data_IF_838479350818
#
_entry.id   IF_838479350818
#
_cell.length_a   1.000
_cell.length_b   1.000
_cell.length_c   1.000
_cell.angle_alpha   90.00
_cell.angle_beta   90.00
_cell.angle_gamma   90.00
#
_symmetry.space_group_name_H-M   'P 1'
#
loop_
_entity.id
_entity.type
_entity.pdbx_description
1 polymer ?
#
# COMPACT_ATOMS: atom_id res chain seq x y z
N UNK A 1 -6.55 10.33 27.11
CA UNK A 1 -6.78 11.55 25.96
C UNK A 1 -5.69 11.70 24.90
N UNK A 2 -4.31 11.49 25.09
CA UNK A 2 -3.30 11.17 24.27
C UNK A 2 -3.13 10.20 23.22
N UNK A 3 -3.73 8.96 23.57
CA UNK A 3 -3.57 7.54 22.41
C UNK A 3 -4.81 8.24 21.67
N UNK A 4 -5.73 8.99 21.51
CA UNK A 4 -6.86 9.27 20.62
C UNK A 4 -6.36 10.14 19.44
N UNK A 5 -5.77 11.51 20.22
CA UNK A 5 -4.80 12.31 19.17
C UNK A 5 -3.65 11.47 17.98
N UNK A 6 -3.30 10.82 18.24
CA UNK A 6 -2.58 9.71 17.43
C UNK A 6 -3.04 9.44 16.36
N UNK A 7 -4.74 8.85 16.29
CA UNK A 7 -5.31 8.07 15.31
C UNK A 7 -5.66 8.92 13.97
N UNK A 8 -5.28 10.42 14.39
CA UNK A 8 -5.78 11.34 13.18
C UNK A 8 -4.30 11.20 12.29
N UNK A 9 -3.53 11.29 12.87
CA UNK A 9 -2.29 11.53 11.99
C UNK A 9 -2.01 10.39 11.41
N UNK A 10 -2.71 8.98 11.33
CA UNK A 10 -2.78 8.42 10.94
C UNK A 10 -3.14 8.28 9.47
N UNK A 11 -3.34 9.02 8.74
CA UNK A 11 -4.10 9.64 7.49
C UNK A 11 -2.87 9.21 6.52
N UNK A 12 -1.26 8.62 7.12
CA UNK A 12 -0.34 8.01 5.97
C UNK A 12 -0.31 6.66 6.73
N UNK A 13 -0.90 6.39 7.39
CA UNK A 13 -0.76 4.62 8.29
C UNK A 13 -1.80 3.85 8.29
N UNK A 14 -2.53 3.73 7.65
CA UNK A 14 -3.63 3.00 7.19
C UNK A 14 -2.66 1.16 6.81
N UNK A 15 -2.65 0.11 7.80
CA UNK A 15 -2.17 -0.53 7.91
C UNK A 15 -2.53 -1.50 6.07
N UNK A 16 -1.54 -2.41 5.50
CA UNK A 16 -1.88 -3.03 4.14
C UNK A 16 -2.40 -4.38 4.66
N UNK A 17 -3.59 -4.34 5.44
CA UNK A 17 -4.37 -5.20 5.45
C UNK A 17 -5.64 -4.95 4.32
N UNK A 18 -5.08 -5.98 3.38
CA UNK A 18 -5.94 -6.43 2.10
C UNK A 18 -7.34 -7.53 2.66
N UNK A 19 -8.54 -7.10 3.03
CA UNK A 19 -9.24 -7.81 2.91
C UNK A 19 -9.96 -8.95 2.25
N UNK A 20 -9.35 -9.89 2.06
CA UNK A 20 -9.99 -10.54 0.95
C UNK A 20 -11.69 -10.53 0.84
N UNK A 21 -12.24 -10.02 0.52
CA UNK A 21 -13.78 -10.04 0.33
C UNK A 21 -14.39 -11.02 -0.89
N UNK A 22 -15.19 -12.36 -0.27
CA UNK A 22 -15.84 -13.07 -1.26
C UNK A 22 -16.69 -11.93 -2.18
N UNK A 23 -17.13 -12.56 -3.41
CA UNK A 23 -17.21 -11.83 -4.33
C UNK A 23 -18.85 -11.65 -3.88
N UNK A 24 -19.68 -10.66 -3.66
CA UNK A 24 -21.12 -9.81 -4.01
C UNK A 24 -21.06 -9.91 -5.24
N UNK A 25 -22.35 -10.81 -5.52
CA UNK A 25 -23.12 -10.69 -7.29
C UNK A 25 -24.07 -10.28 -7.05
N UNK A 26 -24.25 -9.46 -5.98
CA UNK A 26 -25.58 -8.15 -5.89
C UNK A 26 -25.58 -6.54 -6.20
N UNK A 27 -24.88 -5.98 -7.10
CA UNK A 27 -24.31 -4.64 -7.19
C UNK A 27 -24.62 -3.74 -8.32
N UNK A 28 -25.54 -3.18 -8.91
CA UNK A 28 -25.83 -2.75 -9.78
C UNK A 28 -25.00 -1.49 -9.61
N UNK A 29 -24.10 -0.98 -10.89
CA UNK A 29 -23.29 0.08 -10.55
C UNK A 29 -23.73 1.41 -11.06
N UNK A 30 -24.25 2.60 -10.02
CA UNK A 30 -24.67 3.83 -10.62
C UNK A 30 -23.98 4.41 -11.05
N UNK A 31 -24.98 5.19 -11.74
CA UNK A 31 -24.00 6.07 -12.76
C UNK A 31 -22.93 7.28 -12.39
N UNK A 32 -21.56 7.48 -13.30
CA UNK A 32 -20.41 8.42 -12.47
C UNK A 32 -21.60 9.93 -12.93
N UNK A 33 -21.64 10.55 -11.86
CA UNK A 33 -22.21 12.06 -12.44
C UNK A 33 -20.92 12.79 -12.92
N UNK A 34 -20.43 13.31 -14.12
CA UNK A 34 -19.81 14.39 -13.84
C UNK A 34 -19.80 15.72 -13.50
N UNK A 35 -18.64 15.82 -13.09
CA UNK A 35 -18.64 16.95 -12.02
C UNK A 35 -17.88 17.76 -12.61
N UNK A 36 -18.87 19.07 -13.21
CA UNK A 36 -18.13 20.36 -13.50
C UNK A 36 -17.25 21.12 -12.59
N UNK A 37 -15.84 21.04 -12.85
CA UNK A 37 -14.86 21.49 -12.35
C UNK A 37 -14.62 23.32 -12.29
N UNK A 38 -14.61 24.36 -11.47
CA UNK A 38 -14.41 25.37 -11.06
C UNK A 38 -12.65 25.14 -11.20
N UNK A 39 -12.34 25.75 -12.25
CA UNK A 39 -11.15 26.05 -12.47
C UNK A 39 -10.42 27.18 -11.51
N UNK A 40 -9.65 26.46 -10.49
CA UNK A 40 -9.20 27.74 -9.82
C UNK A 40 -7.60 27.65 -10.07
N UNK A 41 -7.63 28.26 -11.39
CA UNK A 41 -6.46 28.83 -11.47
C UNK A 41 -5.55 29.77 -10.53
N UNK A 42 -4.82 29.66 -9.70
CA UNK A 42 -4.21 29.96 -8.36
C UNK A 42 -2.65 29.60 -10.21
N UNK A 43 -2.48 31.14 -10.82
CA UNK A 43 -0.99 31.31 -11.49
C UNK A 43 -0.39 31.40 -9.83
N UNK A 44 0.94 30.59 -9.83
CA UNK A 44 1.69 31.39 -9.32
C UNK A 44 2.45 31.98 -9.10
N UNK A 45 2.50 33.08 -7.99
CA UNK A 45 3.36 33.96 -8.23
C UNK A 45 4.90 33.99 -8.63
N UNK A 46 5.49 34.87 -8.88
CA UNK A 46 6.92 34.44 -10.01
C UNK A 46 7.98 34.30 -8.72
N UNK A 47 7.73 32.55 -8.64
CA UNK A 47 8.43 31.43 -7.33
C UNK A 47 10.20 31.46 -8.05
N UNK A 48 11.14 31.72 -7.48
CA UNK A 48 12.52 31.32 -8.35
C UNK A 48 12.84 30.13 -7.77
N UNK A 49 12.41 29.06 -9.11
CA UNK A 49 12.94 27.40 -9.07
C UNK A 49 14.39 27.64 -9.52
N UNK A 50 15.65 28.17 -9.56
CA UNK A 50 16.63 28.37 -9.87
C UNK A 50 17.29 27.07 -8.48
N UNK A 51 17.73 26.31 -9.27
CA UNK A 51 18.71 25.17 -8.88
C UNK A 51 17.91 24.03 -7.58
N UNK A 52 16.57 24.58 -7.82
CA UNK A 52 15.18 23.00 -7.04
C UNK A 52 15.86 21.03 -7.95
N UNK A 53 16.40 20.42 -7.96
CA UNK A 53 16.43 19.53 -8.61
C UNK A 53 15.16 18.41 -8.62
N UNK A 54 14.21 19.08 -7.85
CA UNK A 54 13.13 18.47 -8.09
C UNK A 54 11.87 18.68 -9.52
N UNK A 55 12.42 19.93 -10.20
CA UNK A 55 11.78 20.43 -11.25
C UNK A 55 12.80 20.37 -12.51
N UNK A 56 14.06 19.92 -11.83
CA UNK A 56 15.62 19.86 -13.18
C UNK A 56 15.64 19.21 -14.01
N UNK A 57 15.17 19.44 -14.85
CA UNK A 57 14.55 17.87 -16.15
C UNK A 57 16.00 17.33 -16.82
N UNK A 58 17.20 17.54 -16.63
CA UNK A 58 18.16 17.15 -16.77
C UNK A 58 18.55 15.88 -15.38
N UNK A 59 17.73 16.20 -14.59
CA UNK A 59 18.13 15.24 -13.32
C UNK A 59 17.14 13.98 -13.39
N UNK A 60 15.53 14.95 -13.73
CA UNK A 60 14.74 14.13 -14.05
C UNK A 60 14.98 12.78 -15.43
N UNK A 61 15.70 13.18 -16.25
CA UNK A 61 16.20 12.93 -17.47
C UNK A 61 17.12 11.81 -16.90
N UNK A 62 18.16 11.93 -16.23
CA UNK A 62 19.34 10.69 -15.35
C UNK A 62 18.71 9.67 -14.81
N UNK A 63 17.34 10.52 -14.05
CA UNK A 63 17.18 9.53 -13.00
C UNK A 63 15.55 8.58 -13.36
N UNK A 64 15.51 8.73 -14.30
CA UNK A 64 14.43 7.90 -15.05
C UNK A 64 14.73 6.52 -14.88
N UNK A 65 15.74 5.98 -15.42
CA UNK A 65 16.25 4.30 -15.60
C UNK A 65 16.06 4.00 -13.62
N UNK A 66 16.68 5.12 -12.62
CA UNK A 66 16.96 4.59 -11.45
C UNK A 66 15.31 4.77 -10.61
N UNK A 67 14.16 5.05 -10.95
CA UNK A 67 13.11 5.17 -11.01
C UNK A 67 12.26 3.71 -11.45
N UNK A 68 12.36 3.83 -12.65
CA UNK A 68 11.74 2.58 -12.74
C UNK A 68 12.76 1.46 -12.48
N UNK A 69 14.06 1.17 -11.99
CA UNK A 69 14.41 0.31 -11.52
C UNK A 69 13.90 0.27 -10.04
N UNK A 70 14.03 1.47 -9.24
CA UNK A 70 13.10 1.12 -7.90
C UNK A 70 12.55 0.24 -7.54
N UNK A 71 10.83 0.85 -8.65
CA UNK A 71 9.78 -0.23 -8.12
C UNK A 71 9.88 -1.06 -9.40
N UNK A 72 10.54 -1.76 -10.29
CA UNK A 72 11.13 -3.18 -10.34
C UNK A 72 11.74 -3.90 -9.74
N UNK A 73 12.37 -3.30 -8.05
CA UNK A 73 13.12 -4.25 -7.42
C UNK A 73 14.24 -4.53 -7.53
N UNK A 74 14.77 -3.86 -8.70
CA UNK A 74 16.27 -3.70 -8.80
C UNK A 74 17.27 -2.78 -7.99
N UNK A 75 17.22 -2.81 -7.20
CA UNK A 75 17.77 -1.85 -6.12
C UNK A 75 18.97 -1.65 -6.26
N UNK A 76 19.66 -2.20 -6.56
CA UNK A 76 21.36 -2.29 -6.78
C UNK A 76 21.35 -1.13 -7.55
N UNK A 77 20.73 -1.26 -8.49
CA UNK A 77 20.89 0.09 -10.22
C UNK A 77 20.08 0.91 -9.40
N UNK A 78 18.98 1.24 -8.95
CA UNK A 78 18.35 2.33 -8.55
C UNK A 78 19.36 3.13 -7.44
N UNK A 79 19.67 2.55 -6.45
CA UNK A 79 20.63 3.05 -5.47
C UNK A 79 22.10 3.34 -6.06
N UNK A 80 22.90 2.97 -7.17
CA UNK A 80 23.73 3.13 -7.38
C UNK A 80 23.78 4.62 -8.53
N UNK A 81 22.43 5.26 -8.75
CA UNK A 81 21.99 6.03 -9.60
C UNK A 81 21.58 7.51 -7.93
N UNK A 82 21.36 6.72 -7.20
CA UNK A 82 20.86 7.72 -6.29
C UNK A 82 22.07 8.35 -5.08
N UNK A 83 22.92 7.41 -4.94
CA UNK A 83 24.47 7.42 -4.22
C UNK A 83 24.86 8.60 -5.36
N UNK A 84 25.44 8.25 -6.65
CA UNK A 84 25.89 9.26 -7.63
C UNK A 84 25.28 10.78 -7.65
N UNK A 85 23.89 10.89 -7.23
CA UNK A 85 23.54 11.62 -7.11
C UNK A 85 23.76 12.36 -5.29
N UNK A 86 23.66 11.77 -4.79
CA UNK A 86 24.24 12.40 -3.12
C UNK A 86 25.83 12.78 -3.07
N UNK A 87 26.70 12.32 -4.25
CA UNK A 87 28.33 12.72 -4.40
C UNK A 87 28.01 14.07 -4.66
N UNK A 88 26.87 14.20 -5.58
CA UNK A 88 27.02 15.69 -6.52
C UNK A 88 26.41 16.58 -5.81
N UNK A 89 25.34 16.06 -4.96
CA UNK A 89 24.50 16.85 -3.99
C UNK A 89 24.44 16.65 -2.60
N UNK A 90 25.79 16.74 -1.84
CA UNK A 90 25.86 15.80 -0.54
C UNK A 90 25.14 16.75 0.13
N UNK A 91 24.44 18.17 0.20
CA UNK A 91 23.70 18.80 1.29
C UNK A 91 21.87 19.41 0.76
N UNK A 92 21.74 18.25 -0.08
CA UNK A 92 20.57 18.46 -0.44
C UNK A 92 19.31 16.93 -0.06
N UNK A 93 18.19 17.49 -0.14
CA UNK A 93 17.40 16.36 0.71
C UNK A 93 17.43 15.32 -0.38
N UNK A 94 16.92 15.30 -1.66
CA UNK A 94 16.79 14.82 -2.70
C UNK A 94 16.74 13.31 -2.78
N UNK A 95 18.63 12.94 -2.57
CA UNK A 95 19.29 11.72 -2.71
C UNK A 95 19.33 11.46 -1.60
N UNK A 96 18.95 11.75 -0.22
CA UNK A 96 18.89 11.21 0.83
C UNK A 96 17.20 10.47 0.98
N UNK A 97 16.13 11.34 0.47
CA UNK A 97 14.73 10.40 0.12
C UNK A 97 14.63 9.74 -0.52
N UNK A 98 15.40 9.66 -1.38
CA UNK A 98 15.15 8.65 -2.85
C UNK A 98 15.87 7.13 -2.31
N UNK A 99 17.11 7.49 -1.43
CA UNK A 99 17.75 6.31 -1.02
C UNK A 99 16.65 5.75 0.39
N UNK A 100 16.15 6.53 1.09
CA UNK A 100 15.29 6.30 2.25
C UNK A 100 13.87 5.47 1.47
N UNK A 101 13.09 5.58 0.07
CA UNK A 101 12.23 5.58 -0.27
C UNK A 101 12.57 3.94 -0.85
N UNK A 102 13.93 3.71 -1.80
CA UNK A 102 14.58 2.38 -2.05
C UNK A 102 14.34 1.38 -0.30
N UNK A 103 14.57 2.09 0.50
CA UNK A 103 14.51 1.15 2.07
C UNK A 103 12.81 0.92 2.35
N UNK A 104 12.38 1.56 2.05
CA UNK A 104 10.51 1.43 1.94
C UNK A 104 10.23 0.46 1.57
N UNK A 105 10.87 0.51 0.11
CA UNK A 105 10.06 -0.16 -0.89
C UNK A 105 10.68 -1.76 -0.78
N UNK A 106 11.56 -1.98 0.17
CA UNK A 106 12.34 -2.83 0.28
C UNK A 106 11.47 -3.41 1.53
N UNK A 107 10.82 -2.94 2.34
CA UNK A 107 9.74 -2.97 3.56
C UNK A 107 8.25 -3.69 3.26
N UNK A 108 7.61 -3.10 1.95
CA UNK A 108 6.62 -3.17 1.67
C UNK A 108 6.02 -4.43 1.14
N UNK A 109 7.12 -5.20 0.61
CA UNK A 109 6.42 -6.39 0.12
C UNK A 109 5.94 -7.44 1.69
N UNK A 110 6.24 -7.42 2.33
CA UNK A 110 5.82 -8.14 3.58
C UNK A 110 5.12 -7.81 4.61
N UNK A 111 4.05 -6.79 4.04
CA UNK A 111 3.05 -5.94 4.44
C UNK A 111 3.34 -5.29 5.85
N UNK A 112 4.70 -4.42 5.57
CA UNK A 112 5.60 -3.78 6.12
C UNK A 112 5.77 -4.31 7.75
N UNK A 113 6.03 -5.88 7.41
CA UNK A 113 6.19 -6.62 8.78
C UNK A 113 7.76 -6.62 9.31
N UNK A 114 8.45 -6.70 7.94
CA UNK A 114 9.90 -6.68 8.22
C UNK A 114 10.96 -5.88 9.30
N UNK A 115 11.36 -5.89 9.69
CA UNK A 115 12.09 -4.64 10.62
C UNK A 115 13.55 -4.29 10.13
N UNK A 116 14.35 -5.36 9.32
CA UNK A 116 15.28 -5.68 8.06
C UNK A 116 16.09 -4.31 8.49
N UNK A 117 15.49 -3.61 7.62
CA UNK A 117 15.16 -2.19 6.58
C UNK A 117 15.37 -0.73 7.42
N UNK A 118 14.41 -1.16 8.77
CA UNK A 118 13.66 0.15 9.57
C UNK A 118 15.43 1.20 9.88
N UNK A 119 16.18 0.32 10.33
CA UNK A 119 17.23 1.45 10.53
C UNK A 119 17.64 2.10 9.61
N UNK A 120 18.23 1.54 8.22
CA UNK A 120 18.54 1.88 7.10
C UNK A 120 17.74 3.37 6.61
N UNK A 121 16.14 2.97 6.60
CA UNK A 121 15.06 3.91 6.26
C UNK A 121 14.74 5.61 7.23
N UNK A 122 15.38 5.06 8.50
CA UNK A 122 14.97 6.03 8.91
C UNK A 122 15.98 7.33 9.38
N UNK A 123 17.28 5.97 8.79
CA UNK A 123 18.89 7.23 9.10
C UNK A 123 18.87 8.16 7.86
N UNK A 124 17.46 7.34 6.70
CA UNK A 124 18.14 8.27 5.32
C UNK A 124 17.26 9.44 5.69
N UNK A 125 15.85 9.34 5.95
CA UNK A 125 14.73 9.82 6.43
C UNK A 125 15.58 11.08 7.19
N UNK A 126 15.92 11.49 8.34
CA UNK A 126 16.21 11.83 9.14
C UNK A 126 17.11 13.00 8.77
N UNK A 127 17.87 12.27 7.76
CA UNK A 127 19.23 13.02 7.25
C UNK A 127 18.46 14.27 5.94
N UNK A 128 17.48 13.32 5.11
CA UNK A 128 16.87 14.33 4.11
C UNK A 128 16.01 15.33 4.98
N UNK A 129 15.41 15.25 6.04
CA UNK A 129 15.18 16.31 7.03
C UNK A 129 16.19 17.20 7.45
N UNK A 130 16.70 16.87 7.68
CA UNK A 130 17.84 17.63 8.32
C UNK A 130 18.23 18.83 7.28
N UNK A 131 18.68 18.16 5.85
CA UNK A 131 18.82 18.94 5.02
C UNK A 131 17.94 19.65 4.56
N UNK A 132 16.67 19.61 4.45
CA UNK A 132 15.19 20.23 4.17
C UNK A 132 14.83 21.16 4.95
N UNK A 133 15.23 21.26 6.81
CA UNK A 133 15.12 22.13 7.92
C UNK A 133 16.29 23.05 7.30
N UNK A 134 17.45 22.70 6.76
CA UNK A 134 18.99 24.11 6.05
C UNK A 134 18.20 24.90 5.08
N UNK A 135 17.58 23.97 4.29
CA UNK A 135 17.31 24.96 2.81
C UNK A 135 16.25 25.63 3.49
N UNK A 136 14.80 25.32 4.19
CA UNK A 136 13.97 25.86 4.54
C UNK A 136 14.38 27.04 5.23
N UNK A 137 15.74 26.65 5.57
CA UNK A 137 15.84 27.67 6.52
C UNK A 137 16.46 29.36 6.14
N UNK A 138 17.43 28.75 5.24
CA UNK A 138 18.50 29.46 4.02
C UNK A 138 16.70 30.65 3.28
N UNK A 139 15.54 29.87 2.88
CA UNK A 139 14.64 30.73 2.05
C UNK A 139 13.59 29.86 2.69
N UNK A 140 12.59 30.29 3.50
CA UNK A 140 11.48 30.10 3.55
C UNK A 140 10.03 30.04 2.37
N UNK A 141 10.83 30.77 1.22
CA UNK A 141 9.93 30.20 -0.23
C UNK A 141 10.23 29.18 -0.92
N UNK A 142 11.37 28.39 -0.53
CA UNK A 142 12.01 26.99 -0.81
C UNK A 142 10.92 25.83 -0.85
N UNK A 143 9.90 25.66 -1.87
CA UNK A 143 9.05 24.91 -2.04
C UNK A 143 9.59 23.13 -2.46
N UNK A 144 10.52 23.53 -3.06
CA UNK A 144 11.15 21.85 -2.80
C UNK A 144 11.55 21.63 -1.82
N UNK A 145 12.30 22.34 -0.86
CA UNK A 145 12.17 21.80 0.72
C UNK A 145 11.10 21.72 1.55
N UNK A 146 10.18 22.36 1.60
CA UNK A 146 8.62 21.65 1.83
C UNK A 146 8.25 20.56 1.15
N UNK A 147 8.50 20.34 -0.14
CA UNK A 147 7.94 19.05 -0.83
C UNK A 147 9.06 18.03 -0.16
N UNK A 148 10.14 17.82 -0.03
CA UNK A 148 11.15 16.83 0.89
C UNK A 148 10.71 16.72 2.07
N UNK A 149 10.08 17.92 3.16
CA UNK A 149 10.24 17.53 4.08
C UNK A 149 8.49 16.77 4.86
N UNK A 150 7.60 17.38 4.14
CA UNK A 150 6.33 17.07 4.05
C UNK A 150 6.56 15.54 3.57
N UNK A 151 7.56 14.86 3.00
CA UNK A 151 7.56 13.49 2.71
C UNK A 151 8.11 12.76 3.23
N UNK A 152 9.27 13.54 3.76
CA UNK A 152 9.90 12.13 4.58
C UNK A 152 9.60 12.17 6.04
N UNK A 153 8.72 13.63 6.61
CA UNK A 153 8.05 13.07 7.71
C UNK A 153 6.59 12.40 7.44
N UNK A 154 6.23 12.36 6.49
CA UNK A 154 4.89 11.55 6.29
C UNK A 154 5.40 10.55 6.34
N UNK A 155 6.31 9.55 5.50
CA UNK A 155 7.17 8.47 5.17
C UNK A 155 7.23 7.69 7.01
N UNK A 156 8.72 8.82 7.53
CA UNK A 156 8.80 8.55 8.72
C UNK A 156 6.96 8.56 9.59
N UNK A 157 6.27 9.33 9.83
CA UNK A 157 5.04 9.00 10.63
C UNK A 157 4.24 7.33 10.26
N UNK A 158 4.11 7.16 9.25
CA UNK A 158 3.91 5.76 8.45
C UNK A 158 4.45 4.68 9.18
N UNK A 159 5.72 4.46 8.84
CA UNK A 159 6.72 3.81 9.69
C UNK A 159 6.33 3.17 11.06
N UNK A 160 6.54 4.75 11.69
CA UNK A 160 6.40 4.80 13.29
C UNK A 160 5.22 4.13 13.57
N UNK A 161 4.12 4.38 13.05
CA UNK A 161 2.76 3.98 13.35
C UNK A 161 2.79 2.32 12.52
N UNK A 162 3.07 1.57 11.96
CA UNK A 162 3.20 0.59 11.64
C UNK A 162 4.14 -0.37 12.70
N UNK A 163 5.10 0.53 13.49
CA UNK A 163 6.08 0.11 14.52
C UNK A 163 5.42 0.16 15.77
N UNK A 164 4.08 0.56 15.68
CA UNK A 164 2.96 0.75 16.94
C UNK A 164 3.48 2.19 18.07
N UNK A 165 4.88 2.88 17.65
CA UNK A 165 5.01 4.44 18.18
C UNK A 165 4.01 5.43 17.53
N UNK A 166 3.26 5.30 18.27
CA UNK A 166 2.30 6.55 17.95
C UNK A 166 2.47 7.95 18.36
N UNK A 167 3.68 7.83 19.55
CA UNK A 167 3.98 9.18 19.90
C UNK A 167 4.91 9.97 18.83
N UNK A 168 6.06 9.06 18.14
CA UNK A 168 6.98 9.80 17.32
C UNK A 168 5.64 9.91 15.98
N UNK A 169 5.02 8.86 15.58
CA UNK A 169 3.98 8.79 14.17
C UNK A 169 3.21 10.23 14.12
N UNK A 170 2.64 10.57 15.70
CA UNK A 170 2.34 11.82 16.04
C UNK A 170 3.10 12.79 15.52
N UNK A 171 3.96 13.15 16.22
CA UNK A 171 5.19 14.50 15.98
C UNK A 171 5.33 14.31 14.82
N UNK A 172 5.76 13.28 14.00
CA UNK A 172 6.51 13.26 12.20
C UNK A 172 5.27 13.76 11.61
N UNK A 173 4.12 13.54 11.59
CA UNK A 173 2.65 13.72 10.95
C UNK A 173 2.43 14.69 11.15
N UNK A 174 2.60 15.55 12.23
CA UNK A 174 1.98 17.08 12.48
C UNK A 174 3.13 18.03 11.21
N UNK A 175 4.31 17.64 11.48
CA UNK A 175 5.24 18.14 10.76
C UNK A 175 5.14 18.05 9.19
N UNK A 176 4.73 16.73 8.97
CA UNK A 176 4.24 16.39 7.91
C UNK A 176 3.49 17.63 7.22
N UNK A 177 2.28 18.12 7.86
CA UNK A 177 1.15 18.78 7.27
C UNK A 177 1.49 20.09 7.28
N UNK A 178 2.32 20.39 8.14
CA UNK A 178 2.89 22.17 8.42
C UNK A 178 3.43 22.34 6.99
N UNK A 179 4.53 21.61 6.58
CA UNK A 179 5.52 21.60 5.68
C UNK A 179 4.12 21.60 4.01
N UNK A 180 3.35 20.46 4.15
CA UNK A 180 2.45 20.57 3.31
C UNK A 180 1.56 21.58 3.41
N UNK A 181 0.93 22.90 4.29
CA UNK A 181 0.24 23.63 4.56
C UNK A 181 1.10 24.81 3.74
N UNK A 182 2.43 24.86 3.95
CA UNK A 182 3.72 26.15 3.51
C UNK A 182 3.85 25.84 1.91
N UNK A 183 3.64 24.56 1.44
CA UNK A 183 3.98 24.29 -0.31
C UNK A 183 2.33 24.75 -0.64
N UNK A 184 1.68 25.21 -0.19
CA UNK A 184 0.30 25.10 -1.05
C UNK A 184 0.64 26.21 -2.41
N UNK A 185 1.22 27.06 -2.48
CA UNK A 185 1.33 27.92 -3.16
C UNK A 185 2.22 27.51 -4.65
N UNK A 186 3.06 26.08 -3.78
CA UNK A 186 3.60 25.75 -5.19
C UNK A 186 2.92 24.67 -5.72
N UNK A 187 1.25 24.69 -5.54
CA UNK A 187 0.61 23.27 -6.11
C UNK A 187 0.41 23.61 -7.67
N UNK A 188 0.83 25.14 -8.33
CA UNK A 188 0.24 25.06 -9.64
C UNK A 188 1.60 25.02 -10.73
N UNK A 189 3.06 24.38 -9.76
CA UNK A 189 4.43 24.64 -10.55
C UNK A 189 4.78 23.50 -11.38
N UNK A 190 4.15 22.35 -10.06
CA UNK A 190 4.27 20.79 -10.93
C UNK A 190 2.90 19.89 -10.31
N UNK A 191 2.75 18.98 -10.96
CA UNK A 191 1.92 17.68 -10.72
C UNK A 191 3.13 17.02 -9.23
N UNK A 192 4.15 17.25 -8.82
CA UNK A 192 4.76 16.84 -7.99
C UNK A 192 3.99 17.44 -6.65
N UNK A 193 4.06 18.54 -6.33
CA UNK A 193 3.52 19.36 -5.35
C UNK A 193 2.23 19.05 -4.82
N UNK A 194 0.92 18.57 -5.55
CA UNK A 194 -0.11 17.60 -5.80
C UNK A 194 -0.66 16.68 -4.59
N UNK A 195 0.71 16.10 -4.59
CA UNK A 195 0.42 14.71 -3.90
C UNK A 195 0.16 14.15 -2.90
N UNK A 196 0.88 14.83 -1.75
CA UNK A 196 0.61 15.40 -0.19
C UNK A 196 -0.70 15.49 -0.18
N UNK A 197 -1.06 16.77 -0.71
CA UNK A 197 -2.75 17.42 -0.66
C UNK A 197 -3.73 16.12 -1.28
N UNK A 198 -3.38 15.85 -2.31
CA UNK A 198 -4.77 14.63 -2.94
C UNK A 198 -4.78 13.39 -1.91
N UNK A 199 -3.65 13.20 -1.10
CA UNK A 199 -3.98 12.10 -0.20
C UNK A 199 -4.70 12.81 1.26
N UNK A 200 -4.07 14.00 1.53
CA UNK A 200 -5.05 14.48 2.55
C UNK A 200 -6.39 14.96 2.31
N UNK A 201 -6.57 15.68 1.46
CA UNK A 201 -8.26 15.50 0.75
C UNK A 201 -8.83 14.33 0.56
N UNK A 202 -8.49 12.87 0.24
CA UNK A 202 -8.87 11.88 0.32
C UNK A 202 -8.94 11.75 2.41
N UNK A 203 -7.88 11.70 2.48
CA UNK A 203 -7.73 10.86 3.60
C UNK A 203 -8.80 11.43 5.08
N UNK A 204 -8.59 12.64 4.77
CA UNK A 204 -9.55 13.76 5.64
C UNK A 204 -11.31 13.49 5.94
N UNK A 205 -11.56 13.23 4.79
CA UNK A 205 -13.06 13.06 4.97
C UNK A 205 -13.41 11.40 4.96
N UNK A 206 -12.86 10.29 4.61
CA UNK A 206 -12.44 8.86 4.64
C UNK A 206 -12.62 8.65 6.23
N UNK A 207 -11.75 8.98 6.69
CA UNK A 207 -11.41 9.04 8.01
C UNK A 207 -12.58 9.20 9.23
N UNK A 208 -13.55 10.68 8.50
CA UNK A 208 -14.00 11.23 9.31
C UNK A 208 -15.15 10.85 9.39
N UNK A 209 -15.67 9.42 8.58
CA UNK A 209 -16.91 8.49 7.68
C UNK A 209 -16.28 7.44 8.47
N UNK A 210 -15.49 6.91 8.34
CA UNK A 210 -15.30 5.50 8.88
C UNK A 210 -14.53 5.11 10.31
N UNK A 211 -14.31 6.47 11.16
CA UNK A 211 -14.03 6.18 12.48
C UNK A 211 -14.87 7.75 13.26
N UNK A 212 -15.68 7.46 13.65
CA UNK A 212 -16.89 8.73 13.93
C UNK A 212 -16.00 9.41 15.23
N UNK A 213 -15.83 8.40 16.10
CA UNK A 213 -14.94 8.79 17.33
C UNK A 213 -13.56 9.57 17.09
N UNK A 214 -13.56 9.55 15.79
CA UNK A 214 -11.91 10.79 15.41
C UNK A 214 -12.62 11.88 15.29
N UNK A 215 -13.81 12.64 14.45
CA UNK A 215 -14.53 13.81 14.20
C UNK A 215 -14.13 15.09 14.96
N UNK A 216 -14.60 14.83 16.28
CA UNK A 216 -13.50 16.10 17.01
C UNK A 216 -12.28 16.75 16.94
N UNK A 217 -11.69 15.89 16.80
CA UNK A 217 -9.66 15.79 16.64
C UNK A 217 -9.41 16.71 15.09
N UNK A 218 -11.04 16.22 14.34
CA UNK A 218 -10.83 16.52 12.59
C UNK A 218 -11.24 17.84 12.80
N UNK A 219 -11.41 18.19 13.63
CA UNK A 219 -12.45 19.60 13.66
C UNK A 219 -11.21 21.06 13.85
N UNK A 220 -9.91 20.40 14.02
CA UNK A 220 -8.35 21.09 14.40
C UNK A 220 -7.82 21.19 12.89
N UNK A 221 -8.20 20.49 12.20
CA UNK A 221 -7.23 20.22 10.74
C UNK A 221 -8.58 21.22 9.21
N UNK A 222 -7.77 21.50 8.45
CA UNK A 222 -8.88 21.85 7.22
C UNK A 222 -9.37 20.66 6.86
N UNK A 223 -10.44 21.10 6.32
CA UNK A 223 -11.57 20.39 5.55
C UNK A 223 -10.76 19.69 4.42
N UNK A 224 -11.43 18.07 4.46
CA UNK A 224 -10.64 17.88 3.22
C UNK A 224 -12.06 17.81 1.63
N UNK A 225 -11.49 17.50 0.94
CA UNK A 225 -12.43 16.99 -0.12
C UNK A 225 -11.97 15.53 -0.86
N UNK A 226 -13.20 15.03 -0.66
CA UNK A 226 -12.53 13.66 -1.25
C UNK A 226 -12.91 13.07 -3.00
N UNK A 227 -13.64 14.06 -3.38
CA UNK A 227 -13.66 14.12 -5.05
C UNK A 227 -12.44 14.86 -5.63
N UNK A 228 -12.12 16.04 -5.23
CA UNK A 228 -10.72 16.72 -5.55
C UNK A 228 -9.41 16.00 -5.11
N UNK A 229 -9.64 15.10 -3.80
CA UNK A 229 -8.16 14.13 -3.45
C UNK A 229 -8.19 13.26 -4.50
N UNK A 230 -9.24 12.02 -4.83
CA UNK A 230 -9.05 11.18 -5.71
C UNK A 230 -8.76 11.98 -7.37
N UNK A 231 -9.28 13.19 -7.73
CA UNK A 231 -8.79 13.93 -8.56
C UNK A 231 -7.74 14.07 -9.16
N UNK A 232 -6.97 14.90 -8.08
CA UNK A 232 -6.04 15.36 -7.62
C UNK A 232 -4.63 13.78 -7.60
N UNK A 233 -5.08 13.27 -7.38
CA UNK A 233 -4.38 11.85 -7.27
C UNK A 233 -4.12 11.27 -8.54
N UNK A 234 -5.48 11.55 -9.43
CA UNK A 234 -4.83 11.35 -10.51
C UNK A 234 -4.10 11.69 -11.53
N UNK A 235 -4.00 13.33 -11.31
CA UNK A 235 -3.32 14.06 -11.74
C UNK A 235 -2.04 13.85 -11.93
N UNK A 236 -1.74 13.70 -10.33
CA UNK A 236 0.05 13.17 -10.49
C UNK A 236 -0.01 11.60 -10.60
N UNK A 237 -0.79 10.79 -10.57
CA UNK A 237 -0.44 9.34 -11.17
C UNK A 237 -0.43 9.36 -12.71
N UNK A 238 -0.42 10.16 -13.43
CA UNK A 238 0.04 10.44 -14.73
C UNK A 238 0.55 11.27 -15.56
N UNK A 239 0.81 12.65 -14.78
CA UNK A 239 1.60 13.43 -14.78
C UNK A 239 3.30 13.17 -13.77
N UNK A 240 2.85 13.45 -12.53
CA UNK A 240 4.24 13.41 -11.95
C UNK A 240 5.23 12.26 -12.32
N UNK A 241 6.41 12.65 -12.10
CA UNK A 241 7.75 12.20 -12.39
C UNK A 241 8.28 11.31 -11.36
N UNK A 242 8.33 11.80 -9.72
CA UNK A 242 8.92 10.91 -8.69
C UNK A 242 7.73 10.58 -7.99
N UNK A 243 6.63 11.19 -7.62
CA UNK A 243 5.27 11.28 -7.18
C UNK A 243 4.46 10.13 -7.73
N UNK A 244 4.64 10.19 -9.38
CA UNK A 244 3.45 9.41 -9.89
C UNK A 244 3.17 7.79 -9.96
N UNK A 245 4.28 6.98 -9.35
CA UNK A 245 4.17 5.97 -9.23
C UNK A 245 3.52 5.48 -7.88
N UNK A 246 3.78 6.56 -6.56
CA UNK A 246 3.11 6.34 -5.58
C UNK A 246 1.98 6.54 -5.71
N UNK A 247 1.33 7.50 -6.50
CA UNK A 247 0.31 8.02 -6.62
C UNK A 247 -0.76 7.24 -7.02
N UNK A 248 -0.42 5.91 -8.42
CA UNK A 248 -0.98 5.24 -9.09
C UNK A 248 -1.03 4.14 -8.22
N UNK A 249 -0.45 3.49 -7.00
CA UNK A 249 -0.23 3.01 -5.61
C UNK A 249 -0.95 3.04 -5.26
N UNK A 250 -1.34 4.26 -4.49
CA UNK A 250 -2.60 4.63 -3.83
C UNK A 250 -3.88 4.75 -4.35
N UNK A 251 -3.85 5.74 -5.41
CA UNK A 251 -5.16 4.70 -6.20
C UNK A 251 -5.59 3.61 -6.66
N UNK A 252 -5.07 2.86 -7.09
CA UNK A 252 -5.00 1.38 -7.12
C UNK A 252 -5.78 0.97 -5.68
N UNK A 253 -4.87 1.50 -4.67
CA UNK A 253 -5.77 0.71 -3.38
C UNK A 253 -6.53 1.37 -3.06
N UNK A 254 -6.71 2.45 -2.81
CA UNK A 254 -8.08 3.66 -2.55
C UNK A 254 -9.03 2.99 -3.84
N UNK A 255 -9.57 2.85 -4.76
CA UNK A 255 -10.04 2.49 -5.63
C UNK A 255 -10.90 0.71 -4.69
N UNK A 256 -9.77 0.39 -4.66
CA UNK A 256 -10.18 -1.43 -4.61
C UNK A 256 -10.81 -1.40 -2.96
N UNK A 257 -9.81 -1.17 -2.23
CA UNK A 257 -10.13 -1.49 -0.21
C UNK A 257 -11.36 -0.21 -0.02
N UNK A 258 -10.96 1.10 -0.31
CA UNK A 258 -11.83 2.50 0.53
C UNK A 258 -12.89 2.28 -0.08
N UNK A 259 -12.88 2.59 -1.71
CA UNK A 259 -14.10 2.97 -2.50
C UNK A 259 -14.99 1.53 -3.28
N UNK A 260 -14.42 0.26 -2.89
CA UNK A 260 -15.22 -1.05 -3.11
C UNK A 260 -15.54 -0.89 -4.73
N UNK A 261 -14.50 -0.13 -5.26
CA UNK A 261 -14.63 -0.35 -6.98
C UNK A 261 -13.24 -1.24 -7.85
N UNK A 262 -13.38 -2.11 -7.43
CA UNK A 262 -12.70 -3.28 -8.38
C UNK A 262 -12.32 -2.85 -9.81
N UNK A 263 -13.78 -2.64 -10.39
CA UNK A 263 -13.35 -2.27 -11.46
C UNK A 263 -12.54 -1.43 -12.42
N UNK A 264 -12.56 -0.16 -11.11
CA UNK A 264 -11.58 0.89 -11.67
C UNK A 264 -10.54 0.88 -11.05
N UNK A 265 -10.34 0.12 -10.16
CA UNK A 265 -8.70 -0.31 -9.72
C UNK A 265 -7.79 -1.20 -10.89
N UNK A 266 -8.82 -2.34 -11.51
CA UNK A 266 -8.30 -3.34 -12.16
C UNK A 266 -7.17 -2.62 -13.21
N UNK A 267 -7.70 -1.52 -13.95
CA UNK A 267 -6.88 -1.03 -15.15
C UNK A 267 -5.27 -0.68 -14.47
N UNK A 268 -4.86 -0.03 -13.24
CA UNK A 268 -4.13 0.88 -12.65
C UNK A 268 -3.48 -0.33 -12.48
N UNK A 269 -3.87 -1.31 -11.59
CA UNK A 269 -3.13 -2.63 -11.35
C UNK A 269 -2.65 -3.40 -12.27
N UNK A 270 -3.38 -3.78 -13.51
CA UNK A 270 -2.67 -4.13 -14.71
C UNK A 270 -1.85 -3.24 -15.31
N UNK A 271 -1.41 -1.78 -15.34
CA UNK A 271 -0.11 -1.36 -15.70
C UNK A 271 0.66 -1.39 -14.65
N UNK A 272 0.38 -1.31 -13.01
CA UNK A 272 1.81 -1.56 -12.57
C UNK A 272 2.35 -2.88 -12.63
N UNK A 273 1.43 -4.29 -12.40
CA UNK A 273 2.11 -5.13 -12.53
C UNK A 273 2.86 -5.59 -14.13
N UNK A 274 2.67 -5.25 -15.14
CA UNK A 274 2.77 -5.13 -16.57
C UNK A 274 4.51 -4.21 -16.64
N UNK A 275 4.39 -3.23 -16.07
CA UNK A 275 5.75 -2.77 -16.45
C UNK A 275 6.57 -2.30 -15.29
N UNK A 276 6.17 -3.62 -14.01
CA UNK A 276 7.04 -3.63 -13.07
C UNK A 276 6.76 -4.90 -12.60
N UNK A 277 7.60 -5.84 -13.53
CA UNK A 277 7.05 -7.13 -13.50
C UNK A 277 7.97 -7.80 -12.34
N UNK A 278 8.58 -7.48 -11.67
CA UNK A 278 9.68 -7.93 -10.53
C UNK A 278 9.22 -7.56 -9.38
N UNK A 279 7.90 -6.21 -8.89
CA UNK A 279 7.58 -5.63 -8.17
C UNK A 279 6.28 -6.89 -7.64
N UNK A 280 6.72 -7.53 -6.42
CA UNK A 280 6.01 -8.47 -6.02
C UNK A 280 4.76 -8.48 -5.22
N UNK A 281 4.60 -6.80 -5.15
CA UNK A 281 3.34 -6.29 -4.39
C UNK A 281 2.57 -6.10 -5.30
N UNK A 282 2.79 -5.37 -6.74
CA UNK A 282 1.96 -4.74 -7.72
C UNK A 282 1.30 -6.30 -8.38
N UNK A 283 2.33 -7.61 -8.57
CA UNK A 283 1.80 -8.99 -8.83
C UNK A 283 0.60 -9.76 -8.33
N UNK A 284 1.02 -9.46 -6.74
CA UNK A 284 0.44 -10.04 -5.86
C UNK A 284 -1.41 -9.44 -5.84
N UNK A 285 -1.05 -8.19 -5.50
CA UNK A 285 -2.01 -7.20 -5.99
C UNK A 285 -2.95 -7.40 -7.31
N UNK A 286 -2.57 -7.52 -8.25
CA UNK A 286 -3.09 -7.59 -9.84
C UNK A 286 -3.45 -8.97 -9.44
N UNK A 287 -3.16 -10.03 -9.21
CA UNK A 287 -3.62 -11.42 -8.77
C UNK A 287 -4.98 -11.56 -8.32
N UNK A 288 -4.71 -10.59 -6.90
CA UNK A 288 -5.86 -10.25 -6.07
C UNK A 288 -6.99 -10.12 -7.03
N UNK A 289 -7.25 -8.73 -7.64
CA UNK A 289 -7.67 -8.34 -8.18
C UNK A 289 -8.57 -9.13 -9.52
N UNK A 290 -7.73 -10.11 -10.09
CA UNK A 290 -7.82 -11.11 -11.15
C UNK A 290 -8.70 -12.13 -10.68
N UNK A 291 -8.56 -12.79 -9.70
CA UNK A 291 -9.15 -13.44 -8.51
C UNK A 291 -10.86 -13.08 -8.49
N UNK A 292 -11.03 -11.64 -7.76
CA UNK A 292 -11.88 -11.18 -7.24
C UNK A 292 -12.94 -11.02 -8.38
N UNK A 293 -12.72 -10.75 -9.77
CA UNK A 293 -13.30 -10.56 -11.04
C UNK A 293 -13.64 -11.32 -11.91
N UNK A 294 -12.95 -12.85 -11.11
CA UNK A 294 -13.24 -13.97 -11.76
C UNK A 294 -12.24 -14.33 -13.35
N UNK A 295 -11.67 -13.71 -13.63
CA UNK A 295 -10.54 -13.41 -14.04
C UNK A 295 -9.44 -14.62 -14.07
N UNK A 296 -10.07 -15.97 -14.12
CA UNK A 296 -9.03 -16.88 -13.13
C UNK A 296 -8.18 -17.34 -14.16
N UNK A 297 -7.91 -17.07 -15.36
CA UNK A 297 -6.96 -17.39 -16.67
C UNK A 297 -5.54 -16.77 -16.51
N UNK A 298 -5.92 -15.23 -15.90
CA UNK A 298 -5.24 -14.70 -15.51
C UNK A 298 -4.28 -14.78 -14.51
N UNK A 299 -5.15 -14.95 -13.15
CA UNK A 299 -4.89 -14.87 -12.16
C UNK A 299 -4.30 -16.50 -11.93
N UNK A 300 -4.27 -17.41 -12.38
CA UNK A 300 -3.19 -18.62 -12.70
C UNK A 300 -2.13 -18.21 -13.06
N UNK A 301 -2.01 -17.82 -14.50
CA UNK A 301 -1.00 -17.25 -14.70
C UNK A 301 -0.15 -16.35 -13.70
N UNK A 302 -0.25 -15.53 -13.29
CA UNK A 302 0.22 -14.63 -12.30
C UNK A 302 0.70 -15.30 -11.04
N UNK A 303 -0.53 -15.94 -10.49
CA UNK A 303 0.15 -16.99 -9.45
C UNK A 303 1.25 -17.88 -10.09
N UNK A 304 1.21 -18.80 -10.89
CA UNK A 304 2.57 -19.57 -10.96
C UNK A 304 3.64 -18.63 -11.09
N UNK A 305 3.75 -17.39 -11.24
CA UNK A 305 4.83 -16.93 -12.37
C UNK A 305 5.63 -15.90 -10.64
N UNK A 306 4.14 -15.74 -9.83
CA UNK A 306 4.27 -15.36 -8.00
C UNK A 306 5.55 -16.93 -7.44
N UNK A 307 5.11 -18.13 -7.57
CA UNK A 307 6.09 -19.01 -7.06
C UNK A 307 7.50 -18.98 -8.17
N UNK A 308 7.22 -19.19 -9.10
CA UNK A 308 8.41 -19.31 -9.53
C UNK A 308 9.53 -18.25 -9.27
N UNK A 309 9.13 -16.82 -9.44
CA UNK A 309 10.18 -16.08 -8.54
C UNK A 309 10.47 -16.28 -7.67
N UNK A 310 9.58 -16.75 -6.72
CA UNK A 310 9.75 -16.98 -4.63
C UNK A 310 10.66 -17.97 -5.02
N UNK A 311 10.55 -18.83 -5.89
CA UNK A 311 11.69 -20.08 -5.46
C UNK A 311 13.26 -19.65 -6.07
N UNK A 312 13.09 -18.99 -7.10
CA UNK A 312 14.48 -18.34 -7.59
C UNK A 312 14.89 -17.08 -6.38
N UNK A 313 14.06 -16.48 -5.35
CA UNK A 313 14.58 -15.73 -4.53
C UNK A 313 14.66 -14.36 -4.27
N UNK A 314 13.73 -13.96 -5.81
CA UNK A 314 13.72 -12.67 -6.11
C UNK A 314 13.19 -11.80 -4.76
N UNK A 315 14.12 -10.36 -4.99
CA UNK A 315 13.69 -9.92 -3.56
C UNK A 315 11.98 -9.36 -3.85
N UNK A 316 11.46 -9.15 -2.56
CA UNK A 316 10.30 -9.13 -2.10
C UNK A 316 9.57 -10.22 -2.71
N UNK A 317 9.83 -11.31 -2.70
CA UNK A 317 8.77 -12.49 -3.29
C UNK A 317 8.87 -13.37 -2.27
N UNK A 318 8.09 -13.16 -1.35
CA UNK A 318 7.67 -13.97 -0.27
C UNK A 318 6.96 -14.72 0.29
N UNK A 319 6.98 -15.13 2.01
CA UNK A 319 6.27 -15.63 2.22
C UNK A 319 4.32 -15.51 2.02
N UNK A 320 4.76 -13.86 2.18
CA UNK A 320 3.35 -12.97 2.10
C UNK A 320 2.96 -13.65 0.63
N UNK A 321 3.38 -13.53 -0.69
CA UNK A 321 3.03 -13.79 -1.90
C UNK A 321 2.97 -14.82 -2.36
N UNK A 322 3.83 -16.03 -1.66
CA UNK A 322 3.14 -17.33 -1.44
C UNK A 322 2.43 -17.48 -0.78
N UNK A 323 1.77 -17.09 0.21
CA UNK A 323 0.07 -17.35 0.56
C UNK A 323 -0.71 -16.70 -0.41
N UNK A 324 -0.92 -15.75 -1.33
CA UNK A 324 -1.40 -15.71 -1.98
C UNK A 324 -1.96 -16.75 -3.26
N UNK A 325 -0.82 -16.54 -3.77
CA UNK A 325 -0.73 -17.40 -5.02
C UNK A 325 -0.92 -19.00 -4.78
N UNK A 326 -0.78 -19.24 -3.46
CA UNK A 326 -1.34 -20.67 -3.21
C UNK A 326 -2.32 -20.95 -3.33
N UNK A 327 -2.91 -19.68 -2.39
CA UNK A 327 -4.10 -19.84 -1.86
C UNK A 327 -5.26 -19.69 -3.51
N UNK A 328 -4.83 -18.79 -3.92
CA UNK A 328 -5.64 -18.53 -5.79
C UNK A 328 -5.67 -20.10 -6.28
N UNK A 329 -4.36 -20.93 -6.24
CA UNK A 329 -3.93 -22.14 -7.29
C UNK A 329 -4.49 -22.98 -6.64
N UNK A 330 -4.67 -22.87 -5.10
CA UNK A 330 -5.60 -24.20 -4.42
C UNK A 330 -7.28 -24.18 -4.71
N UNK A 331 -7.85 -22.59 -4.82
CA UNK A 331 -8.96 -22.61 -5.12
C UNK A 331 -9.20 -22.57 -6.60
N UNK A 332 -8.40 -23.15 -7.50
CA UNK A 332 -8.62 -23.19 -8.93
C UNK A 332 -8.35 -24.54 -9.32
N UNK A 333 -7.33 -25.27 -8.73
CA UNK A 333 -7.88 -26.68 -8.47
C UNK A 333 -8.80 -27.70 -7.72
N UNK A 334 -9.21 -27.12 -6.87
CA UNK A 334 -10.91 -27.57 -6.37
C UNK A 334 -11.93 -27.27 -7.14
N UNK A 335 -12.49 -25.60 -7.87
CA UNK A 335 -13.54 -25.09 -8.13
C UNK A 335 -13.12 -25.43 -9.44
N UNK A 336 -12.09 -25.04 -10.66
CA UNK A 336 -12.04 -25.38 -11.91
C UNK A 336 -11.45 -26.51 -12.44
N UNK A 337 -10.38 -27.53 -11.56
CA UNK A 337 -10.04 -28.12 -12.46
C UNK A 337 -10.66 -29.37 -11.67
N UNK A 338 -10.86 -29.70 -10.47
CA UNK A 338 -11.68 -30.76 -9.44
C UNK A 338 -10.91 -31.82 -8.85
N UNK A 339 -9.38 -31.00 -8.87
CA UNK A 339 -8.38 -31.97 -8.69
C UNK A 339 -8.08 -31.61 -7.11
N UNK A 340 -9.05 -32.31 -6.39
CA UNK A 340 -8.73 -32.04 -4.71
C UNK A 340 -7.61 -32.21 -4.74
N UNK A 341 -6.25 -33.50 -4.76
CA UNK A 341 -5.35 -33.68 -4.24
C UNK A 341 -4.45 -32.16 -4.53
N UNK A 342 -4.61 -31.70 -5.65
CA UNK A 342 -3.48 -30.74 -5.51
C UNK A 342 -3.99 -29.49 -4.56
N UNK A 343 -5.67 -29.17 -5.05
CA UNK A 343 -6.57 -28.28 -4.23
C UNK A 343 -5.57 -28.39 -2.66
N UNK A 344 -5.79 -29.25 -1.82
CA UNK A 344 -4.86 -29.80 -0.91
C UNK A 344 -3.67 -29.22 -0.73
N UNK A 345 -2.51 -30.10 -1.49
CA UNK A 345 -1.86 -29.45 -1.26
C UNK A 345 -1.19 -27.54 -1.67
N UNK A 346 -1.91 -27.50 -2.49
CA UNK A 346 -2.41 -25.50 -2.42
C UNK A 346 -2.53 -25.09 -1.54
N UNK A 347 -3.42 -25.02 -0.38
CA UNK A 347 -3.94 -24.76 0.61
C UNK A 347 -3.25 -24.85 1.69
N UNK A 348 -2.59 -26.38 1.74
CA UNK A 348 -1.39 -26.57 3.02
C UNK A 348 -0.38 -25.67 2.61
N UNK A 349 0.25 -25.39 1.61
CA UNK A 349 1.16 -24.16 1.45
C UNK A 349 0.95 -23.08 1.79
N UNK A 350 -0.52 -22.56 1.43
CA UNK A 350 -0.89 -21.11 2.19
C UNK A 350 -0.81 -21.32 3.60
N UNK A 351 -1.15 -22.28 4.20
CA UNK A 351 -1.20 -22.35 5.67
C UNK A 351 0.36 -22.19 6.09
N UNK A 352 1.32 -22.90 5.38
CA UNK A 352 3.10 -22.96 5.69
C UNK A 352 3.24 -21.61 5.44
N UNK A 353 3.39 -20.96 4.59
CA UNK A 353 3.30 -19.41 4.18
C UNK A 353 3.15 -18.40 5.17
N UNK A 354 1.76 -18.57 5.37
CA UNK A 354 1.75 -17.77 6.39
C UNK A 354 2.16 -17.95 8.05
N UNK A 355 2.39 -19.08 8.20
CA UNK A 355 2.56 -19.29 9.63
C UNK A 355 4.63 -18.64 9.64
N UNK A 356 5.02 -19.28 8.55
CA UNK A 356 6.28 -18.63 8.41
C UNK A 356 6.41 -17.04 8.26
N UNK A 357 5.23 -16.23 8.23
CA UNK A 357 5.59 -15.02 8.22
C UNK A 357 4.66 -14.36 10.10
N UNK A 358 4.21 -15.21 10.47
CA UNK A 358 3.41 -14.99 11.46
C UNK A 358 2.17 -14.41 11.26
N UNK A 359 1.52 -14.40 9.87
CA UNK A 359 0.36 -13.85 9.87
C UNK A 359 -1.08 -14.75 9.64
N UNK A 360 -0.91 -15.24 11.22
CA UNK A 360 -2.06 -16.22 10.94
C UNK A 360 -3.30 -15.58 11.75
N UNK A 361 -3.92 -14.66 11.53
CA UNK A 361 -5.17 -14.07 11.94
C UNK A 361 -6.23 -13.82 11.13
N UNK A 362 -5.98 -13.46 10.45
CA UNK A 362 -7.14 -13.71 8.79
C UNK A 362 -6.50 -13.88 7.43
N UNK A 363 -7.26 -13.53 6.61
CA UNK A 363 -7.56 -13.78 5.09
C UNK A 363 -6.94 -14.83 4.80
N UNK A 364 -6.42 -15.35 3.73
CA UNK A 364 -6.14 -16.89 3.15
C UNK A 364 -5.68 -17.94 4.16
N UNK A 365 -4.91 -16.98 5.31
CA UNK A 365 -4.44 -18.29 6.23
C UNK A 365 -5.82 -19.25 6.97
N UNK A 366 -7.09 -18.44 6.87
CA UNK A 366 -8.17 -18.59 7.49
C UNK A 366 -8.97 -19.20 6.09
N UNK A 367 -9.09 -19.10 5.23
CA UNK A 367 -9.61 -19.35 4.10
C UNK A 367 -9.49 -20.95 3.75
N UNK A 368 -8.04 -20.83 3.83
CA UNK A 368 -7.13 -22.19 3.36
C UNK A 368 -7.49 -23.29 4.65
N UNK A 369 -7.31 -22.94 6.02
CA UNK A 369 -7.45 -23.54 6.54
C UNK A 369 -9.65 -24.31 6.97
N UNK A 370 -10.58 -23.54 6.62
CA UNK A 370 -11.70 -23.65 6.21
C UNK A 370 -11.67 -24.81 4.74
N UNK A 371 -11.60 -24.31 3.98
CA UNK A 371 -11.28 -24.89 2.53
C UNK A 371 -10.95 -26.75 3.20
N UNK A 372 -9.60 -26.76 3.71
CA UNK A 372 -9.36 -28.04 3.80
C UNK A 372 -10.20 -28.43 5.15
N UNK A 373 -10.76 -27.56 5.63
CA UNK A 373 -12.07 -28.42 6.76
C UNK A 373 -13.06 -29.00 5.67
N UNK A 374 -13.19 -28.19 4.98
CA UNK A 374 -14.58 -28.64 4.38
C UNK A 374 -14.20 -29.57 3.53
N UNK A 375 -12.99 -30.11 3.11
CA UNK A 375 -12.39 -31.10 2.05
C UNK A 375 -12.85 -31.79 2.64
N UNK A 376 -11.90 -31.89 3.88
CA UNK A 376 -11.94 -33.32 4.99
C UNK A 376 -13.28 -33.74 5.46
N UNK A 377 -14.42 -33.27 5.63
CA UNK A 377 -15.93 -33.20 6.04
C UNK A 377 -16.08 -34.26 4.82
N UNK A 378 -16.20 -33.66 3.72
CA UNK A 378 -16.78 -34.74 2.61
C UNK A 378 -15.71 -35.42 2.51
N UNK A 379 -15.05 -35.85 2.89
CA UNK A 379 -14.33 -37.05 2.54
C UNK A 379 -14.23 -37.51 3.93
N UNK A 380 -15.38 -37.31 4.62
CA UNK A 380 -15.69 -38.41 6.00
C UNK A 380 -14.70 -38.37 7.01
N UNK A 381 -13.92 -37.71 6.71
CA UNK A 381 -12.37 -37.64 7.91
C UNK A 381 -12.84 -36.44 8.89
N UNK A 382 -13.59 -37.06 9.76
CA UNK A 382 -13.75 -35.88 11.02
C UNK A 382 -12.84 -35.25 11.81
N UNK A 383 -11.75 -36.52 12.10
CA UNK A 383 -10.43 -36.13 12.68
C UNK A 383 -10.01 -34.57 12.11
N UNK A 384 -9.85 -35.09 10.54
CA UNK A 384 -8.91 -33.70 10.34
C UNK A 384 -9.90 -32.75 10.11
N UNK A 385 -11.02 -32.89 9.72
CA UNK A 385 -11.87 -31.46 9.80
C UNK A 385 -12.25 -31.07 11.01
N UNK A 386 -12.39 -31.62 12.44
CA UNK A 386 -12.25 -30.85 13.34
C UNK A 386 -11.10 -30.37 13.82
N UNK A 387 -9.78 -30.66 13.45
CA UNK A 387 -8.45 -29.87 13.57
C UNK A 387 -8.49 -28.04 13.17
N UNK A 388 -9.03 -28.53 11.56
CA UNK A 388 -8.97 -27.39 11.07
C UNK A 388 -9.82 -26.49 11.12
N UNK A 389 -11.35 -26.87 11.90
CA UNK A 389 -12.30 -25.82 12.03
C UNK A 389 -11.92 -25.28 13.41
N UNK A 390 -11.10 -26.23 14.31
CA UNK A 390 -10.23 -25.72 15.77
C UNK A 390 -9.62 -24.12 15.31
N UNK A 391 -8.87 -24.76 14.65
CA UNK A 391 -7.93 -23.73 13.88
C UNK A 391 -9.02 -21.93 13.75
N UNK A 392 -10.08 -22.54 12.24
CA UNK A 392 -10.82 -21.09 12.08
C UNK A 392 -11.57 -20.66 13.44
N UNK A 393 -11.72 -21.76 14.09
CA UNK A 393 -12.99 -20.99 15.48
C UNK A 393 -12.02 -20.33 16.74
N UNK A 394 -10.69 -20.38 16.33
CA UNK A 394 -9.66 -19.77 17.51
C UNK A 394 -9.20 -18.57 17.13
N UNK A 395 -9.22 -18.40 15.67
CA UNK A 395 -8.46 -17.20 14.95
C UNK A 395 -9.13 -16.43 13.93
N UNK A 396 -10.57 -16.42 14.04
CA UNK A 396 -11.56 -15.76 12.77
C UNK A 396 -11.92 -15.01 13.89
N UNK A 397 -12.37 -13.84 13.14
CA UNK A 397 -13.73 -12.78 14.03
C UNK A 397 -15.08 -13.60 14.44
N UNK A 398 -15.34 -13.68 15.95
CA UNK A 398 -16.69 -13.75 15.66
C UNK A 398 -17.96 -13.54 15.35
N UNK A 399 -17.79 -12.81 14.99
CA UNK A 399 -19.00 -12.01 13.80
C UNK A 399 -18.79 -12.47 12.43
N UNK A 400 -17.91 -13.07 11.93
CA UNK A 400 -17.27 -13.70 10.36
C UNK A 400 -18.33 -15.20 10.36
N UNK A 401 -18.44 -15.06 9.05
CA UNK A 401 -19.13 -16.16 8.75
C UNK A 401 -18.31 -17.66 8.55
N UNK A 402 -17.03 -17.20 8.59
CA UNK A 402 -16.24 -18.53 8.81
C UNK A 402 -15.82 -19.04 10.50
N UNK A 403 -15.87 -17.80 11.05
CA UNK A 403 -15.91 -18.43 12.59
C UNK A 403 -17.48 -19.36 12.99
N UNK A 404 -18.49 -18.40 12.42
CA UNK A 404 -20.12 -19.30 12.89
C UNK A 404 -19.93 -20.69 12.00
N UNK A 405 -19.72 -20.62 10.80
CA UNK A 405 -19.15 -22.56 10.52
C UNK A 405 -18.44 -23.15 11.25
N UNK A 406 -17.44 -22.48 11.38
CA UNK A 406 -16.72 -23.49 12.23
C UNK A 406 -16.98 -23.87 13.81
N UNK A 407 -18.03 -23.21 14.29
CA UNK A 407 -18.23 -23.10 15.91
C UNK A 407 -20.11 -24.08 15.63
N UNK A 408 -20.26 -24.14 14.29
CA UNK A 408 -21.77 -24.52 13.95
C UNK A 408 -21.18 -26.32 13.91
N UNK A 409 -20.18 -26.70 13.42
CA UNK A 409 -19.29 -27.98 12.93
C UNK A 409 -18.81 -28.40 14.46
N UNK A 410 -18.23 -27.46 14.83
CA UNK A 410 -17.29 -28.42 16.67
C UNK A 410 -18.80 -28.53 17.12
N UNK A 411 -19.80 -27.40 17.52
CA UNK A 411 -20.92 -27.76 18.38
C UNK A 411 -21.32 -29.55 17.61
N UNK A 412 -22.22 -29.89 16.61
CA UNK A 412 -22.44 -30.90 15.95
C UNK A 412 -21.37 -31.91 16.10
N UNK A 413 -20.14 -31.97 16.36
CA UNK A 413 -19.59 -33.05 16.36
C UNK A 413 -18.61 -33.00 17.90
N UNK A 414 -19.30 -32.55 18.59
CA UNK A 414 -18.76 -32.45 20.15
C UNK A 414 -19.21 -34.07 20.62
N UNK A 415 -18.30 -35.18 20.71
CA UNK A 415 -18.42 -35.98 21.39
C UNK A 415 -17.68 -36.05 22.92
#
# INVERSE_FOLDING_TARGET
MIQKLCFILLLFCLPLVVQAQQPDTTRTSAPIRKIELENVDIAPGAVDTKGWLLLDKDIQTELEGAVQNLYNFKYDKAEKQFRSLRRRYPQHPMPYFLLGLSAWWKIVPTNVQTKLYDKTFFAYMDTAVTYGERLYEADNKNYEACFFLSAAYGFDARLHAERKDWRKATVSSKRALDYLEKSKEANGLSPEFLFGQALFNYYAVWISENYPLLRPVLLFFPKGNRALGLQQLKNVADNGFYTGLEAKTFLMRILNNEENNTAASMPVARYLANNYPDNAYFQRFYALLCFNEGNFPECERVSREILEKLNQGLPGYEGISGRYATYFLGWLMQNKYKDRVKAKDYYQRSIVFAESTGDVSGGFYLYANQKLAQIADKEKDSKTALRYYKVVADKADHKSAEYKEAKAYLKKNKK
#
